data_IF_083406057746
#
_entry.id   IF_083406057746
#
_cell.length_a   1.000
_cell.length_b   1.000
_cell.length_c   1.000
_cell.angle_alpha   90.00
_cell.angle_beta   90.00
_cell.angle_gamma   90.00
#
_symmetry.space_group_name_H-M   'P 1'
#
loop_
_entity.id
_entity.type
_entity.pdbx_description
1 polymer ?
#
# COMPACT_ATOMS: atom_id res chain seq x y z
N UNK A 1 41.15 18.48 -25.72
CA UNK A 1 40.31 19.58 -25.12
C UNK A 1 38.55 18.61 -24.58
N UNK A 2 38.32 17.87 -25.67
CA UNK A 2 37.28 16.80 -25.95
C UNK A 2 37.11 15.80 -24.73
N UNK A 3 38.18 14.98 -24.37
CA UNK A 3 38.03 14.03 -22.79
C UNK A 3 37.30 14.41 -21.86
N UNK A 4 37.61 16.04 -21.27
CA UNK A 4 37.01 16.59 -20.17
C UNK A 4 35.45 17.03 -20.07
N UNK A 5 35.00 17.28 -21.29
CA UNK A 5 33.92 17.32 -21.77
C UNK A 5 33.27 15.62 -21.39
N UNK A 6 33.33 14.65 -21.88
CA UNK A 6 33.00 13.19 -22.07
C UNK A 6 33.14 13.15 -20.39
N UNK A 7 33.74 13.15 -19.85
CA UNK A 7 33.83 12.64 -18.26
C UNK A 7 32.59 14.18 -17.27
N UNK A 8 32.65 14.95 -17.67
CA UNK A 8 31.97 15.75 -17.45
C UNK A 8 30.08 15.60 -17.86
N UNK A 9 29.83 14.80 -18.97
CA UNK A 9 28.77 14.34 -19.25
C UNK A 9 28.35 13.09 -18.90
N UNK A 10 29.68 12.05 -18.42
CA UNK A 10 29.35 10.77 -17.90
C UNK A 10 29.12 11.13 -15.83
N UNK A 11 29.77 12.16 -15.25
CA UNK A 11 29.50 12.66 -13.98
C UNK A 11 28.08 13.40 -14.19
N UNK A 12 27.67 14.08 -14.61
CA UNK A 12 26.07 14.34 -14.68
C UNK A 12 25.44 13.49 -15.59
N UNK A 13 25.52 12.43 -16.17
CA UNK A 13 24.70 10.86 -16.12
C UNK A 13 24.74 9.85 -14.64
N UNK A 14 25.56 10.54 -14.20
CA UNK A 14 25.49 9.85 -12.46
C UNK A 14 24.41 10.41 -11.82
N UNK A 15 24.81 11.54 -11.89
CA UNK A 15 24.03 12.54 -10.64
C UNK A 15 22.15 12.52 -11.33
N UNK A 16 22.31 12.35 -12.92
CA UNK A 16 21.28 12.03 -13.33
C UNK A 16 20.53 10.24 -13.33
N UNK A 17 21.45 9.95 -12.90
CA UNK A 17 21.06 8.11 -12.25
C UNK A 17 20.00 8.61 -11.21
N UNK A 18 18.62 8.26 -11.60
CA UNK A 18 17.22 8.27 -10.72
C UNK A 18 18.21 7.68 -9.12
N UNK A 19 17.70 8.40 -7.96
CA UNK A 19 18.70 8.32 -6.54
C UNK A 19 17.43 6.91 -6.51
N UNK A 20 18.67 5.94 -6.56
CA UNK A 20 18.29 4.33 -6.41
C UNK A 20 17.50 4.71 -5.02
N UNK A 21 15.84 4.39 -5.16
CA UNK A 21 14.95 4.18 -3.82
C UNK A 21 15.29 3.08 -3.30
N UNK A 22 15.15 3.11 -2.33
CA UNK A 22 15.59 2.04 -0.79
C UNK A 22 14.46 1.97 -0.05
N UNK A 23 13.85 0.96 0.43
CA UNK A 23 13.11 0.27 1.75
C UNK A 23 13.69 -0.59 2.99
N UNK A 24 13.32 0.28 4.11
CA UNK A 24 14.12 -0.39 5.07
C UNK A 24 13.05 -0.57 6.07
N UNK A 25 13.25 -2.16 6.84
CA UNK A 25 11.94 -1.88 7.91
C UNK A 25 12.96 -1.55 9.32
N UNK A 26 12.48 -0.92 10.05
CA UNK A 26 13.25 -0.50 11.46
C UNK A 26 13.12 -1.46 12.27
N UNK A 27 14.37 -1.95 12.42
CA UNK A 27 14.95 -3.26 13.25
C UNK A 27 13.97 -3.13 15.09
N UNK A 28 13.97 -1.45 15.70
CA UNK A 28 14.20 -1.04 16.77
C UNK A 28 12.53 -1.35 16.64
N UNK A 29 11.25 -0.75 16.31
CA UNK A 29 10.02 -0.76 16.47
C UNK A 29 9.27 -1.74 16.06
N UNK A 30 10.32 -2.70 15.09
CA UNK A 30 9.75 -4.19 14.92
C UNK A 30 10.84 -4.90 15.89
N UNK A 31 11.05 -4.83 16.94
CA UNK A 31 11.83 -5.85 17.35
C UNK A 31 11.67 -7.00 17.58
N UNK A 32 10.07 -7.33 17.74
CA UNK A 32 9.78 -8.66 17.74
C UNK A 32 9.93 -9.16 16.56
N UNK A 33 10.57 -10.77 16.52
CA UNK A 33 11.18 -11.18 15.41
C UNK A 33 9.63 -11.66 14.05
N UNK A 34 8.95 -11.99 14.79
CA UNK A 34 7.52 -12.52 14.22
C UNK A 34 6.70 -10.81 13.36
N UNK A 35 6.85 -10.15 14.21
CA UNK A 35 5.95 -8.65 13.83
C UNK A 35 7.05 -8.03 12.35
N UNK A 36 8.00 -8.36 12.53
CA UNK A 36 9.47 -8.19 11.43
C UNK A 36 9.53 -8.70 10.37
N UNK A 37 9.39 -10.18 10.51
CA UNK A 37 9.07 -11.22 9.35
C UNK A 37 7.70 -11.08 8.39
N UNK A 38 6.45 -10.78 9.44
CA UNK A 38 5.24 -10.62 8.62
C UNK A 38 5.12 -9.48 7.73
N UNK A 39 5.79 -8.15 8.24
CA UNK A 39 6.29 -6.96 7.79
C UNK A 39 6.80 -7.11 6.56
N UNK A 40 8.31 -7.53 7.04
CA UNK A 40 8.84 -8.25 5.58
C UNK A 40 8.50 -9.27 4.40
N UNK A 41 7.47 -10.23 4.87
CA UNK A 41 6.95 -11.27 4.18
C UNK A 41 5.57 -10.02 3.31
N UNK A 42 5.17 -9.84 4.13
CA UNK A 42 3.88 -8.31 3.43
C UNK A 42 4.63 -7.63 2.43
N UNK A 43 5.57 -6.87 2.77
CA UNK A 43 6.65 -6.43 1.77
C UNK A 43 6.96 -6.79 0.49
N UNK A 44 7.17 -7.82 0.73
CA UNK A 44 7.70 -9.02 -0.59
C UNK A 44 6.51 -9.25 -1.24
N UNK A 45 5.54 -9.82 -0.78
CA UNK A 45 4.09 -10.22 -1.54
C UNK A 45 3.67 -9.30 -2.28
N UNK A 46 3.53 -7.83 -1.35
CA UNK A 46 2.72 -6.53 -1.55
C UNK A 46 3.84 -6.26 -3.23
N UNK A 47 5.23 -6.55 -3.23
CA UNK A 47 5.66 -6.25 -4.38
C UNK A 47 5.46 -7.08 -5.63
N UNK A 48 5.37 -8.72 -5.10
CA UNK A 48 4.91 -9.58 -5.84
C UNK A 48 3.88 -9.18 -6.73
N UNK A 49 2.79 -9.14 -5.94
CA UNK A 49 0.80 -8.53 -6.71
C UNK A 49 1.74 -7.38 -7.23
N UNK A 50 2.24 -6.20 -7.14
CA UNK A 50 2.27 -5.46 -8.10
C UNK A 50 2.81 -5.79 -9.52
N UNK A 51 3.89 -6.51 -9.67
CA UNK A 51 4.28 -6.97 -10.38
C UNK A 51 3.02 -8.15 -11.17
N UNK A 52 2.60 -8.62 -10.65
CA UNK A 52 1.33 -9.39 -11.53
C UNK A 52 0.17 -8.35 -12.04
N UNK A 53 0.12 -7.42 -11.73
CA UNK A 53 -0.71 -6.46 -12.09
C UNK A 53 -0.36 -5.23 -13.30
N UNK A 54 1.30 -5.10 -13.47
CA UNK A 54 1.56 -4.60 -14.33
C UNK A 54 2.18 -5.34 -15.42
N UNK A 55 2.28 -6.77 -15.16
CA UNK A 55 2.90 -8.27 -16.52
C UNK A 55 1.05 -7.46 -17.05
N UNK A 56 -0.20 -7.71 -15.97
CA UNK A 56 -1.76 -7.22 -16.28
C UNK A 56 -2.12 -6.50 -17.26
N UNK A 57 -0.99 -5.51 -16.91
CA UNK A 57 -1.25 -4.27 -17.73
C UNK A 57 -0.40 -4.08 -18.86
N UNK A 58 0.53 -4.24 -19.07
CA UNK A 58 1.79 -3.96 -19.58
C UNK A 58 1.75 -4.12 -21.64
N UNK A 59 0.61 -5.04 -21.89
CA UNK A 59 0.40 -4.87 -23.05
C UNK A 59 -0.51 -3.87 -23.74
N UNK A 60 -1.03 -3.14 -22.65
CA UNK A 60 -2.41 -1.68 -23.02
C UNK A 60 -1.30 -0.48 -22.51
N UNK A 61 -0.77 -0.55 -21.71
CA UNK A 61 0.56 0.84 -21.37
C UNK A 61 1.33 0.78 -22.11
N UNK A 62 1.71 0.39 -23.19
CA UNK A 62 2.20 0.54 -24.66
C UNK A 62 1.25 1.33 -25.45
N UNK A 63 1.99 2.19 -26.22
CA UNK A 63 1.50 2.67 -27.08
C UNK A 63 1.25 2.26 -28.67
N UNK A 64 -0.17 2.08 -29.14
CA UNK A 64 -0.55 1.95 -29.96
C UNK A 64 -0.79 0.31 -30.20
N UNK A 65 -0.88 -0.05 -29.00
CA UNK A 65 -1.43 -1.48 -28.63
C UNK A 65 -3.12 -1.93 -28.80
N UNK A 66 -3.55 -2.93 -29.43
CA UNK A 66 -5.12 -2.60 -29.76
C UNK A 66 -5.63 -3.08 -28.02
N UNK A 67 -6.54 -2.24 -28.22
CA UNK A 67 -7.60 -3.02 -26.47
C UNK A 67 -8.36 -4.11 -26.62
N UNK A 68 -8.17 -4.84 -27.74
CA UNK A 68 -8.89 -6.31 -27.82
C UNK A 68 -7.69 -7.09 -27.52
N UNK A 69 -6.52 -6.89 -26.79
CA UNK A 69 -5.29 -8.07 -26.45
C UNK A 69 -5.84 -8.00 -24.53
N UNK A 70 -6.90 -7.16 -24.24
CA UNK A 70 -7.08 -7.88 -22.86
C UNK A 70 -8.01 -8.88 -22.54
N UNK A 71 -7.61 -9.69 -21.34
CA UNK A 71 -8.48 -10.18 -20.76
C UNK A 71 -9.22 -9.45 -20.21
N UNK A 72 -10.87 -10.12 -20.67
CA UNK A 72 -12.07 -9.14 -20.26
C UNK A 72 -12.60 -9.91 -19.31
N UNK A 73 -11.82 -10.42 -18.20
CA UNK A 73 -12.43 -10.09 -16.90
C UNK A 73 -11.35 -9.50 -16.19
N UNK A 74 -10.07 -9.34 -16.19
CA UNK A 74 -9.63 -8.00 -15.78
C UNK A 74 -9.80 -6.70 -16.49
N UNK A 75 -10.26 -6.51 -17.61
CA UNK A 75 -10.93 -5.02 -18.29
C UNK A 75 -12.25 -4.74 -17.40
N UNK A 76 -13.16 -5.95 -17.05
CA UNK A 76 -14.44 -5.83 -16.50
C UNK A 76 -13.80 -5.27 -14.86
N UNK A 77 -13.43 -5.61 -13.97
CA UNK A 77 -12.66 -4.99 -12.59
C UNK A 77 -11.91 -3.98 -12.67
N UNK A 78 -10.69 -3.54 -14.05
CA UNK A 78 -10.79 -2.22 -14.54
C UNK A 78 -11.66 -1.29 -14.57
N UNK A 79 -12.54 -1.49 -15.42
CA UNK A 79 -13.52 -1.26 -15.40
C UNK A 79 -14.52 -0.12 -14.20
N UNK A 80 -14.52 -1.23 -13.59
CA UNK A 80 -15.51 -1.25 -12.17
C UNK A 80 -14.61 -0.37 -11.32
N UNK A 81 -13.47 -0.56 -11.43
CA UNK A 81 -12.61 0.17 -9.86
C UNK A 81 -12.51 1.59 -10.40
N UNK A 82 -11.97 1.85 -11.86
CA UNK A 82 -11.58 3.51 -12.20
C UNK A 82 -12.52 3.65 -13.42
N UNK A 83 -13.48 3.34 -13.79
CA UNK A 83 -14.75 3.68 -14.96
C UNK A 83 -14.20 3.16 -16.35
N UNK A 84 -15.00 2.76 -17.53
CA UNK A 84 -15.00 2.58 -19.01
C UNK A 84 -14.30 4.03 -19.73
N UNK A 85 -14.60 5.00 -19.32
CA UNK A 85 -14.15 6.56 -19.95
C UNK A 85 -12.67 6.58 -19.56
N UNK A 86 -12.17 6.71 -21.12
CA UNK A 86 -10.72 7.09 -20.92
C UNK A 86 -9.95 6.01 -20.39
N UNK A 87 -10.37 4.85 -20.62
CA UNK A 87 -9.44 3.88 -19.71
C UNK A 87 -7.84 3.79 -20.19
N UNK A 88 -7.46 3.97 -21.16
CA UNK A 88 -6.14 3.97 -22.13
C UNK A 88 -5.24 4.99 -20.87
N UNK A 89 -5.70 6.01 -20.65
CA UNK A 89 -4.84 7.05 -19.74
C UNK A 89 -5.19 6.62 -18.44
N UNK A 90 -6.01 6.20 -18.27
CA UNK A 90 -6.12 5.53 -16.85
C UNK A 90 -5.30 4.79 -16.25
N UNK A 91 -5.13 3.62 -17.34
CA UNK A 91 -4.35 2.46 -17.52
C UNK A 91 -2.75 3.17 -17.47
N UNK A 92 -2.39 3.82 -17.86
CA UNK A 92 -1.23 4.55 -17.97
C UNK A 92 -1.03 4.96 -16.67
N UNK A 93 -1.84 5.83 -15.72
CA UNK A 93 -1.83 5.99 -14.52
C UNK A 93 -1.56 4.74 -13.40
N UNK A 94 -2.21 4.14 -13.85
CA UNK A 94 -2.46 3.09 -12.35
C UNK A 94 -1.07 2.32 -12.54
N UNK A 95 -0.88 1.45 -14.00
CA UNK A 95 0.50 1.00 -14.59
C UNK A 95 1.64 2.17 -13.56
N UNK A 96 2.04 3.38 -14.11
CA UNK A 96 2.91 4.24 -13.53
C UNK A 96 2.79 4.39 -11.93
N UNK A 97 1.72 4.36 -11.10
CA UNK A 97 1.89 3.88 -9.56
C UNK A 97 2.36 2.70 -9.42
N UNK A 98 2.14 1.94 -9.82
CA UNK A 98 3.21 0.32 -9.42
C UNK A 98 4.23 0.20 -10.01
N UNK A 99 4.69 0.29 -10.91
CA UNK A 99 5.65 -0.05 -11.86
C UNK A 99 6.98 0.29 -11.29
N UNK A 100 7.32 1.96 -10.57
CA UNK A 100 7.90 2.29 -9.49
C UNK A 100 7.95 1.49 -8.52
N UNK A 101 7.10 0.98 -8.02
CA UNK A 101 7.75 -0.49 -6.67
C UNK A 101 8.60 -0.97 -6.84
N UNK A 102 8.67 -1.75 -8.22
CA UNK A 102 9.58 -3.16 -8.13
C UNK A 102 10.91 -2.14 -8.65
N UNK A 103 11.42 -0.67 -8.57
CA UNK A 103 12.49 0.10 -8.66
C UNK A 103 13.13 0.10 -6.57
N UNK A 104 12.02 0.06 -6.06
CA UNK A 104 13.06 -0.22 -4.65
C UNK A 104 13.77 -0.73 -4.18
N UNK A 105 14.70 -0.80 -3.96
CA UNK A 105 16.12 -1.74 -3.11
C UNK A 105 15.49 -1.98 -2.02
N UNK A 106 15.47 -3.36 -1.40
CA UNK A 106 15.46 -3.58 -0.21
C UNK A 106 16.88 -3.70 0.63
N UNK A 107 16.92 -2.89 1.73
CA UNK A 107 18.03 -2.57 2.48
C UNK A 107 18.45 -3.64 3.77
N UNK A 108 17.60 -4.09 4.02
CA UNK A 108 17.63 -4.79 5.66
C UNK A 108 18.56 -5.56 5.83
N UNK A 109 18.89 -6.56 4.37
CA UNK A 109 19.62 -7.43 3.96
C UNK A 109 21.50 -7.16 3.82
N UNK A 110 21.46 -5.42 3.99
CA UNK A 110 22.57 -4.83 3.28
C UNK A 110 23.31 -4.24 4.54
N UNK A 111 22.44 -3.34 5.52
CA UNK A 111 22.97 -2.74 6.50
C UNK A 111 21.83 -2.91 7.37
N UNK A 112 22.72 -2.17 8.69
CA UNK A 112 22.09 -2.77 10.06
C UNK A 112 21.31 -0.65 10.15
N UNK A 113 20.39 -0.98 11.11
CA UNK A 113 19.96 0.19 11.79
C UNK A 113 20.57 2.01 11.59
N UNK A 114 21.81 1.55 12.52
CA UNK A 114 22.65 3.02 12.65
C UNK A 114 23.25 2.95 11.24
N UNK A 115 23.42 2.27 10.39
CA UNK A 115 23.91 2.86 9.37
C UNK A 115 22.60 3.39 8.74
N UNK A 116 21.76 2.50 8.39
CA UNK A 116 20.18 3.05 7.85
C UNK A 116 20.34 4.87 8.35
N UNK A 117 19.74 5.06 9.59
CA UNK A 117 19.74 5.97 9.85
C UNK A 117 20.61 7.04 9.60
N UNK A 118 21.65 6.85 9.36
CA UNK A 118 23.19 7.82 8.95
C UNK A 118 22.95 7.98 7.67
N UNK A 119 22.42 7.20 6.56
CA UNK A 119 22.67 7.22 4.68
C UNK A 119 21.39 7.11 4.46
N UNK A 120 20.17 7.40 5.11
CA UNK A 120 19.21 7.67 4.82
C UNK A 120 18.85 9.10 4.11
N UNK A 121 17.77 9.06 2.94
CA UNK A 121 17.57 10.47 2.35
C UNK A 121 16.26 10.60 2.43
N UNK A 122 15.46 11.73 2.18
CA UNK A 122 14.09 11.70 1.31
C UNK A 122 13.51 11.32 0.90
N UNK A 123 14.45 10.61 -0.51
CA UNK A 123 13.95 9.69 -1.45
C UNK A 123 13.68 8.08 -0.89
N UNK A 124 13.86 7.84 0.23
CA UNK A 124 13.81 6.60 1.04
C UNK A 124 12.31 6.09 1.73
N UNK A 125 12.35 5.05 1.70
CA UNK A 125 10.64 4.53 2.46
C UNK A 125 11.27 3.96 3.90
N UNK A 126 11.21 4.64 5.00
CA UNK A 126 10.95 3.34 6.39
C UNK A 126 10.26 3.08 7.10
N UNK A 127 9.86 1.49 6.83
CA UNK A 127 8.94 0.80 7.88
C UNK A 127 8.64 1.12 9.32
N UNK A 128 7.69 1.18 9.78
CA UNK A 128 8.13 1.04 11.16
C UNK A 128 6.76 -0.08 11.74
N UNK A 129 7.23 -1.00 12.49
CA UNK A 129 5.70 -1.56 13.18
C UNK A 129 4.99 -0.55 14.68
N UNK A 130 5.08 0.68 14.84
CA UNK A 130 5.02 1.46 15.36
C UNK A 130 4.70 3.02 15.37
N UNK A 131 4.47 4.07 16.00
CA UNK A 131 4.60 5.10 16.27
C UNK A 131 5.27 5.76 17.04
N UNK A 132 6.28 5.25 17.66
CA UNK A 132 7.12 5.19 19.11
C UNK A 132 7.75 7.03 18.82
N UNK A 133 8.04 7.10 17.22
CA UNK A 133 9.03 8.10 17.13
C UNK A 133 8.10 9.54 16.95
N UNK A 134 6.68 9.28 17.61
CA UNK A 134 5.86 10.32 17.31
C UNK A 134 6.14 10.64 19.03
N UNK A 135 6.35 12.08 18.99
CA UNK A 135 7.01 12.47 20.70
C UNK A 135 6.47 13.30 21.06
N UNK A 136 5.99 13.60 22.21
CA UNK A 136 5.27 15.09 22.91
C UNK A 136 6.24 16.09 22.10
N UNK A 137 5.31 17.22 21.63
CA UNK A 137 6.53 18.68 21.19
C UNK A 137 6.74 19.09 22.53
N UNK A 138 8.39 19.18 22.74
CA UNK A 138 9.10 19.94 23.70
C UNK A 138 8.52 21.11 24.10
N UNK A 139 8.56 21.89 22.92
CA UNK A 139 7.61 23.68 23.18
C UNK A 139 6.61 23.93 21.72
N UNK A 140 5.36 23.65 22.03
CA UNK A 140 4.12 23.87 21.38
C UNK A 140 4.19 25.07 21.44
N UNK A 141 4.46 25.42 20.02
CA UNK A 141 4.08 26.84 19.36
C UNK A 141 2.44 27.29 19.12
N UNK A 142 2.15 26.02 18.84
CA UNK A 142 0.66 26.42 18.18
C UNK A 142 -0.55 25.15 19.25
N UNK A 143 -1.81 25.63 19.14
CA UNK A 143 -3.07 25.24 20.18
C UNK A 143 -3.13 23.31 19.74
N UNK A 144 -2.92 22.94 18.37
CA UNK A 144 -3.49 22.09 18.17
C UNK A 144 -2.26 21.14 17.47
N UNK A 145 -0.85 21.59 17.91
CA UNK A 145 0.45 20.76 17.59
C UNK A 145 0.63 20.53 19.14
N UNK A 146 0.27 19.35 20.13
CA UNK A 146 1.38 18.60 21.06
C UNK A 146 2.28 17.86 21.01
N UNK A 147 2.27 17.21 19.31
CA UNK A 147 3.39 15.76 19.37
C UNK A 147 4.43 16.57 17.73
N UNK A 148 5.29 15.98 17.97
CA UNK A 148 6.46 16.46 16.84
C UNK A 148 6.55 14.38 16.14
N UNK A 149 6.84 14.28 14.53
CA UNK A 149 7.86 13.39 14.56
C UNK A 149 9.35 13.46 14.36
N UNK A 150 9.73 12.69 15.23
CA UNK A 150 11.51 13.35 15.48
C UNK A 150 12.28 12.26 14.40
N UNK A 151 11.49 11.70 13.56
CA UNK A 151 12.07 11.23 12.16
C UNK A 151 12.08 12.17 11.19
N UNK A 152 10.77 12.64 10.80
CA UNK A 152 11.06 13.64 9.67
C UNK A 152 10.79 14.96 10.26
N UNK A 153 11.20 15.03 11.44
CA UNK A 153 11.52 16.77 12.19
C UNK A 153 10.01 17.77 11.68
N UNK A 154 9.18 17.05 11.88
CA UNK A 154 7.95 17.81 11.50
C UNK A 154 7.11 17.97 12.74
N UNK A 155 6.11 19.11 13.07
CA UNK A 155 4.94 18.91 13.73
C UNK A 155 3.77 17.95 13.18
N UNK A 156 3.11 17.61 14.62
CA UNK A 156 2.30 17.02 14.07
C UNK A 156 0.88 17.25 15.04
N UNK A 157 -0.34 17.34 13.98
CA UNK A 157 -1.28 17.61 14.49
C UNK A 157 -2.17 17.05 15.54
N UNK A 158 -3.16 17.36 16.38
CA UNK A 158 -4.09 16.30 17.28
C UNK A 158 -5.00 15.51 16.56
N UNK A 159 -5.19 15.77 14.93
CA UNK A 159 -6.36 15.03 14.20
C UNK A 159 -5.43 14.33 12.88
N UNK A 160 -3.95 14.14 13.13
CA UNK A 160 -3.36 13.07 12.53
C UNK A 160 -3.57 11.93 12.29
N UNK A 161 -3.51 11.63 11.58
CA UNK A 161 -4.44 9.89 11.74
C UNK A 161 -3.03 9.14 12.43
N UNK A 162 -1.58 9.75 12.11
CA UNK A 162 -0.65 8.72 12.91
C UNK A 162 -1.01 8.52 14.26
N UNK A 163 -1.72 8.95 15.31
CA UNK A 163 -2.27 9.12 16.73
C UNK A 163 -2.68 8.30 16.89
N UNK A 164 -3.63 8.06 15.64
CA UNK A 164 -4.56 7.29 15.53
C UNK A 164 -4.09 5.59 15.81
N UNK A 165 -2.73 5.40 15.50
CA UNK A 165 -2.46 4.28 15.20
C UNK A 165 -1.35 3.57 17.18
N UNK A 166 -1.42 4.44 17.83
CA UNK A 166 -1.49 3.88 19.38
C UNK A 166 -2.55 3.85 19.84
N UNK A 167 -3.35 3.84 19.66
CA UNK A 167 -5.04 4.10 20.38
C UNK A 167 -5.76 2.25 19.36
N UNK A 168 -5.47 1.36 20.23
CA UNK A 168 -5.81 -0.19 19.63
C UNK A 168 -7.02 -0.17 19.31
N UNK A 169 -8.30 0.78 19.37
CA UNK A 169 -9.90 1.13 19.08
C UNK A 169 -9.65 1.66 18.03
N UNK A 170 -8.99 2.72 17.63
CA UNK A 170 -9.16 3.25 16.48
C UNK A 170 -8.73 2.65 15.14
N UNK A 171 -9.38 2.77 14.05
CA UNK A 171 -9.58 2.02 12.81
C UNK A 171 -8.71 2.20 11.94
N UNK A 172 -7.30 2.79 12.07
CA UNK A 172 -5.99 3.32 10.97
C UNK A 172 -5.69 1.33 11.47
N UNK A 173 -4.90 0.83 10.22
CA UNK A 173 -4.35 -0.51 10.57
C UNK A 173 -2.58 0.04 10.31
N UNK A 174 -2.54 1.00 9.14
CA UNK A 174 -1.38 1.70 8.83
C UNK A 174 -1.29 3.46 8.79
N UNK A 175 -0.41 3.81 8.17
CA UNK A 175 -0.51 5.04 7.66
C UNK A 175 0.82 5.87 6.83
N UNK A 176 0.73 6.43 5.85
CA UNK A 176 2.03 6.73 5.18
C UNK A 176 2.15 8.13 5.65
N UNK A 177 3.25 8.63 5.90
CA UNK A 177 3.56 9.94 6.13
C UNK A 177 4.89 10.32 4.82
N UNK A 178 4.75 10.61 3.67
CA UNK A 178 4.87 10.70 2.67
C UNK A 178 5.96 12.46 2.80
N UNK A 179 7.14 12.21 1.77
CA UNK A 179 7.41 13.60 1.62
C UNK A 179 6.55 14.66 1.10
N UNK A 180 6.87 15.79 2.03
CA UNK A 180 5.71 17.42 1.88
C UNK A 180 6.37 18.47 1.39
N UNK A 181 6.26 19.55 0.85
CA UNK A 181 5.39 19.47 -0.73
C UNK A 181 6.01 17.93 -1.53
N UNK A 182 5.80 17.32 -2.57
CA UNK A 182 5.74 16.32 -3.44
C UNK A 182 7.35 16.89 -4.19
N UNK A 183 7.21 18.41 -4.22
CA UNK A 183 8.85 18.71 -4.32
C UNK A 183 10.17 18.32 -3.52
N UNK A 184 9.70 18.26 -2.50
CA UNK A 184 10.72 18.30 -1.45
C UNK A 184 11.26 19.21 -1.17
N UNK A 185 10.72 20.23 -1.75
CA UNK A 185 11.43 21.44 -1.37
C UNK A 185 11.60 22.12 -0.11
N UNK A 186 12.02 22.30 1.31
CA UNK A 186 12.13 22.11 3.01
C UNK A 186 11.81 21.09 3.35
N UNK A 187 12.16 20.33 2.52
CA UNK A 187 11.94 18.72 3.19
C UNK A 187 13.45 18.75 3.94
N UNK A 188 13.41 17.78 5.30
CA UNK A 188 14.72 17.75 5.54
C UNK A 188 15.14 16.30 4.54
N UNK A 189 16.55 16.30 4.26
CA UNK A 189 17.08 16.01 2.83
C UNK A 189 17.31 14.11 3.67
N UNK A 190 17.32 13.84 5.24
CA UNK A 190 18.34 13.12 5.34
C UNK A 190 16.74 12.45 6.18
N UNK A 191 15.08 12.91 6.02
CA UNK A 191 14.69 12.53 6.44
C UNK A 191 13.28 11.75 5.86
N UNK A 192 13.12 10.21 5.88
CA UNK A 192 12.51 9.26 4.62
C UNK A 192 11.32 9.15 4.88
N UNK A 193 10.51 8.83 3.78
CA UNK A 193 8.99 9.25 3.87
C UNK A 193 8.66 7.89 4.53
N UNK A 194 7.84 7.76 5.32
CA UNK A 194 7.49 6.74 6.67
C UNK A 194 6.12 6.14 6.02
N UNK A 195 6.13 4.66 6.75
CA UNK A 195 5.05 3.56 6.66
C UNK A 195 5.22 3.40 8.27
N UNK A 196 3.74 3.87 8.49
CA UNK A 196 4.10 3.31 10.09
C UNK A 196 2.59 2.30 10.40
N UNK A 197 2.84 0.78 11.11
CA UNK A 197 1.88 0.34 11.83
C UNK A 197 0.90 0.49 12.82
N UNK A 198 -0.09 0.04 13.50
CA UNK A 198 -0.41 0.02 14.93
C UNK A 198 -0.27 -1.59 15.33
N UNK A 199 0.58 -1.23 16.35
CA UNK A 199 1.10 -2.74 17.09
C UNK A 199 0.35 -3.41 17.32
N UNK A 200 -1.17 -3.11 17.62
CA UNK A 200 -1.72 -4.07 18.13
C UNK A 200 -2.05 -4.94 17.28
N UNK A 201 -3.13 -4.24 15.79
CA UNK A 201 -3.19 -5.40 14.53
C UNK A 201 -1.98 -6.01 14.19
N UNK A 202 -1.28 -5.10 13.92
CA UNK A 202 0.17 -5.85 13.40
C UNK A 202 0.18 -7.04 14.24
N UNK A 203 0.36 -6.71 15.76
CA UNK A 203 0.38 -8.26 16.32
C UNK A 203 -0.52 -9.07 16.11
N UNK A 204 -1.72 -8.89 16.15
CA UNK A 204 -2.91 -9.98 15.75
C UNK A 204 -2.75 -10.45 14.21
N UNK A 205 -2.74 -9.86 13.24
CA UNK A 205 -2.29 -10.52 11.41
C UNK A 205 -0.93 -11.29 11.86
N UNK A 206 0.31 -10.92 13.07
CA UNK A 206 1.56 -11.77 11.88
C UNK A 206 1.31 -13.31 13.35
N UNK A 207 0.07 -12.80 14.74
CA UNK A 207 0.39 -13.87 15.43
C UNK A 207 -0.91 -14.90 15.16
N UNK A 208 -1.82 -14.53 14.58
CA UNK A 208 -3.41 -15.46 13.69
C UNK A 208 -3.15 -15.33 12.41
N UNK A 209 -1.90 -15.83 11.67
CA UNK A 209 -2.03 -15.94 10.29
C UNK A 209 -1.88 -17.62 10.47
N UNK A 210 -2.73 -17.84 9.16
CA UNK A 210 -3.14 -19.43 8.92
C UNK A 210 -4.00 -19.62 10.32
N UNK A 211 -4.75 -18.95 11.18
CA UNK A 211 -5.60 -19.71 12.37
C UNK A 211 -6.65 -20.05 11.78
N UNK A 212 -7.47 -21.13 12.01
CA UNK A 212 -8.61 -21.89 11.07
C UNK A 212 -9.92 -20.58 11.64
N UNK A 213 -10.27 -20.08 11.21
CA UNK A 213 -11.26 -18.74 11.46
C UNK A 213 -10.97 -17.46 11.25
N UNK A 214 -9.60 -17.13 11.68
CA UNK A 214 -9.44 -15.96 12.01
C UNK A 214 -9.73 -14.89 10.12
N UNK A 215 -9.91 -15.67 9.19
CA UNK A 215 -10.11 -14.73 8.23
C UNK A 215 -10.72 -13.59 8.32
N UNK A 216 -11.44 -13.43 8.89
CA UNK A 216 -12.87 -12.36 9.03
C UNK A 216 -12.34 -11.37 9.75
N UNK A 217 -11.91 -11.24 10.79
CA UNK A 217 -11.66 -9.94 11.48
C UNK A 217 -10.16 -9.29 11.42
N UNK A 218 -9.35 -9.99 11.92
CA UNK A 218 -8.20 -9.03 12.16
C UNK A 218 -6.48 -9.55 10.68
N UNK A 219 -7.09 -9.85 9.99
CA UNK A 219 -5.95 -10.79 8.73
C UNK A 219 -5.45 -11.59 8.82
N UNK A 220 -4.76 -11.89 8.05
CA UNK A 220 -3.11 -12.66 7.81
C UNK A 220 -1.91 -11.85 7.02
N UNK A 221 -0.69 -12.50 7.07
CA UNK A 221 -0.17 -11.93 6.31
C UNK A 221 -0.37 -11.93 4.74
N UNK A 222 -0.59 -13.15 4.05
CA UNK A 222 -0.98 -12.84 3.07
C UNK A 222 -2.10 -14.51 2.18
N UNK A 223 -2.88 -13.79 1.05
CA UNK A 223 -3.48 -14.43 1.13
C UNK A 223 -2.87 -15.93 0.44
N UNK A 224 -4.04 -17.37 0.57
CA UNK A 224 -3.64 -18.20 0.04
C UNK A 224 -5.65 -18.88 -0.84
N UNK A 225 -5.24 -20.02 -1.36
CA UNK A 225 -6.33 -20.86 -2.21
C UNK A 225 -6.93 -21.13 -1.32
N UNK A 226 -6.67 -21.76 0.44
CA UNK A 226 -8.06 -21.69 1.60
C UNK A 226 -8.68 -20.45 1.46
N UNK A 227 -7.97 -19.59 2.16
CA UNK A 227 -8.60 -18.13 1.93
C UNK A 227 -9.51 -17.74 0.86
N UNK A 228 -9.02 -17.89 -0.23
CA UNK A 228 -9.88 -17.76 -1.70
C UNK A 228 -10.75 -18.53 -1.25
N UNK A 229 -11.37 -19.69 -1.14
CA UNK A 229 -12.45 -20.83 -1.55
C UNK A 229 -13.49 -20.20 -0.31
N UNK A 230 -12.71 -20.15 1.00
CA UNK A 230 -13.70 -18.90 1.93
C UNK A 230 -14.02 -17.99 1.96
N UNK A 231 -13.57 -17.08 0.93
CA UNK A 231 -14.29 -15.85 1.05
C UNK A 231 -15.42 -15.78 0.00
N UNK A 232 -15.01 -16.69 -0.87
CA UNK A 232 -16.26 -17.48 -2.15
C UNK A 232 -16.95 -17.84 -1.58
N UNK A 233 -16.80 -18.78 -0.78
CA UNK A 233 -18.28 -19.66 0.28
C UNK A 233 -17.92 -18.92 1.92
N UNK A 234 -18.69 -17.97 1.52
CA UNK A 234 -18.52 -17.43 3.46
C UNK A 234 -19.52 -18.63 4.56
N UNK A 235 -19.23 -19.40 5.43
CA UNK A 235 -19.99 -19.48 6.57
C UNK A 235 -20.60 -18.73 6.92
N UNK A 236 -21.75 -18.81 7.67
CA UNK A 236 -23.17 -18.24 8.12
C UNK A 236 -22.67 -17.51 8.98
N UNK A 237 -21.81 -17.04 9.85
CA UNK A 237 -20.75 -16.05 10.17
C UNK A 237 -20.15 -15.16 9.72
N UNK A 238 -19.43 -15.36 8.41
CA UNK A 238 -19.00 -14.18 7.26
C UNK A 238 -20.39 -13.83 6.39
N UNK A 239 -21.38 -14.86 6.51
CA UNK A 239 -22.44 -14.16 5.43
C UNK A 239 -23.15 -13.03 6.25
N UNK A 240 -23.54 -13.18 7.83
CA UNK A 240 -23.99 -12.08 8.24
C UNK A 240 -23.06 -10.57 8.47
N UNK A 241 -21.69 -10.88 7.77
CA UNK A 241 -20.78 -9.83 7.98
C UNK A 241 -20.84 -9.43 6.26
N UNK A 242 -20.85 -9.85 5.44
CA UNK A 242 -21.53 -9.52 4.03
C UNK A 242 -22.77 -9.37 3.88
N UNK A 243 -23.43 -9.22 4.65
CA UNK A 243 -25.32 -9.32 4.35
C UNK A 243 -25.85 -8.46 5.59
N UNK A 244 -24.96 -7.70 6.09
CA UNK A 244 -25.64 -6.76 6.96
C UNK A 244 -25.69 -6.31 6.82
N UNK A 245 -27.14 -5.56 7.02
CA UNK A 245 -27.82 -4.15 6.80
C UNK A 245 -27.54 -2.92 6.48
N UNK A 246 -27.35 -1.72 5.20
CA UNK A 246 -26.23 -1.00 5.44
C UNK A 246 -26.75 0.22 7.25
N UNK A 247 -27.40 0.04 7.57
CA UNK A 247 -27.82 1.04 8.91
C UNK A 247 -27.02 0.41 10.02
N UNK A 248 -26.42 -1.19 9.92
CA UNK A 248 -25.64 -1.74 11.46
C UNK A 248 -24.53 -2.06 10.66
N UNK A 249 -24.49 -1.75 9.24
CA UNK A 249 -22.86 -1.61 9.10
C UNK A 249 -22.62 -0.82 8.16
N UNK A 250 -21.90 -0.03 8.91
CA UNK A 250 -21.16 1.30 8.41
C UNK A 250 -20.31 1.44 7.37
N UNK A 251 -19.69 -0.36 7.21
CA UNK A 251 -18.93 -0.34 6.27
C UNK A 251 -19.61 -2.12 6.01
N UNK A 252 -20.85 -2.23 5.00
CA UNK A 252 -21.01 -2.95 4.42
C UNK A 252 -19.93 -4.08 3.32
N UNK A 253 -18.96 -5.13 4.10
CA UNK A 253 -18.04 -5.95 3.29
C UNK A 253 -18.19 -6.42 2.26
N UNK A 254 -17.81 -6.28 1.18
CA UNK A 254 -17.96 -7.12 -0.16
C UNK A 254 -16.66 -8.73 0.43
N UNK A 255 -16.96 -9.92 -0.58
CA UNK A 255 -16.92 -11.16 -0.44
C UNK A 255 -15.19 -10.95 -0.44
N UNK A 256 -14.54 -10.18 -1.57
CA UNK A 256 -13.41 -9.55 -1.93
C UNK A 256 -12.77 -8.90 -0.63
N UNK A 257 -13.30 -7.74 0.09
CA UNK A 257 -12.93 -7.51 1.13
C UNK A 257 -12.53 -8.30 2.25
N UNK A 258 -12.85 -9.67 2.64
CA UNK A 258 -12.33 -10.62 3.45
C UNK A 258 -10.97 -11.18 2.50
N UNK A 259 -10.21 -10.85 1.93
CA UNK A 259 -9.36 -10.96 1.41
C UNK A 259 -7.99 -9.80 1.07
N UNK A 260 -8.32 -8.70 1.53
CA UNK A 260 -7.63 -7.65 2.35
C UNK A 260 -6.91 -8.30 3.58
N UNK A 261 -5.67 -8.32 3.04
CA UNK A 261 -4.05 -8.97 3.89
C UNK A 261 -3.43 -7.82 4.24
N UNK A 262 -2.40 -7.94 5.55
CA UNK A 262 -1.16 -7.31 5.39
C UNK A 262 -0.63 -6.65 3.88
N UNK A 263 -0.55 -7.40 3.33
CA UNK A 263 0.30 -7.45 2.08
C UNK A 263 -0.57 -6.72 0.96
N UNK A 264 -1.82 -6.58 1.05
CA UNK A 264 -2.89 -5.56 0.70
C UNK A 264 -2.61 -4.07 1.20
N UNK A 265 -2.73 -4.01 2.53
CA UNK A 265 -2.39 -2.95 3.29
C UNK A 265 -0.96 -2.50 2.81
N UNK A 266 -0.15 -3.62 3.02
CA UNK A 266 1.46 -2.92 2.69
C UNK A 266 1.09 -1.83 1.45
N UNK A 267 0.67 -2.73 0.34
CA UNK A 267 0.80 -2.06 -1.46
C UNK A 267 0.08 -0.79 -1.28
N UNK A 268 -1.21 -1.00 -0.62
CA UNK A 268 -2.01 0.56 -0.07
C UNK A 268 -0.82 1.81 0.33
N UNK A 269 -0.30 1.44 1.34
CA UNK A 269 0.52 2.24 2.04
C UNK A 269 1.84 2.70 1.04
N UNK A 270 2.27 1.80 0.02
CA UNK A 270 3.36 2.28 -0.54
C UNK A 270 2.80 2.72 -1.62
N UNK A 271 1.68 2.82 -2.34
CA UNK A 271 1.36 3.57 -3.46
C UNK A 271 1.28 5.30 -3.01
N UNK A 272 1.08 4.98 -1.43
CA UNK A 272 1.12 6.93 -0.54
C UNK A 272 2.25 7.29 -0.73
N UNK A 273 3.54 6.82 -1.10
CA UNK A 273 4.96 6.87 -1.06
C UNK A 273 4.87 7.72 -2.04
N UNK A 274 6.34 8.22 -2.59
CA UNK A 274 6.27 9.31 -3.84
C UNK A 274 7.18 8.02 -4.89
N UNK A 275 7.53 6.87 -4.32
CA UNK A 275 7.61 5.87 -5.59
C UNK A 275 6.12 5.28 -5.79
N UNK A 276 5.13 5.29 -5.12
CA UNK A 276 4.07 4.81 -5.24
C UNK A 276 3.15 5.75 -6.17
N UNK A 277 3.75 7.40 -6.74
CA UNK A 277 3.05 8.85 -6.85
C UNK A 277 2.13 9.28 -6.17
N UNK A 278 2.47 9.07 -4.91
CA UNK A 278 1.44 10.31 -3.73
C UNK A 278 0.27 9.87 -4.37
N UNK A 279 -0.70 8.82 -4.20
CA UNK A 279 -2.02 8.62 -4.35
C UNK A 279 -2.60 8.88 -2.77
N UNK A 280 -4.15 9.10 -3.18
CA UNK A 280 -4.63 9.32 -1.39
C UNK A 280 -5.91 8.19 -1.23
N UNK A 281 -6.45 9.00 -0.15
CA UNK A 281 -7.55 8.10 -0.11
C UNK A 281 -8.53 9.12 -0.32
N UNK A 282 -9.19 9.01 -1.24
CA UNK A 282 -10.44 9.65 -1.99
C UNK A 282 -11.52 9.63 -0.73
N UNK A 283 -12.07 10.77 -0.43
CA UNK A 283 -12.84 10.82 0.29
C UNK A 283 -13.31 9.99 1.78
N UNK A 284 -12.36 10.39 2.71
CA UNK A 284 -12.24 9.52 3.95
C UNK A 284 -13.54 9.92 4.85
N UNK A 285 -13.97 9.00 5.41
CA UNK A 285 -13.14 7.17 5.55
C UNK A 285 -14.17 6.34 4.36
N UNK A 286 -14.86 6.87 3.48
CA UNK A 286 -15.75 6.28 2.63
C UNK A 286 -14.33 5.84 0.99
N UNK A 287 -12.91 6.35 1.31
CA UNK A 287 -11.72 5.59 0.12
C UNK A 287 -12.01 4.28 0.10
N UNK A 288 -12.29 3.20 1.15
CA UNK A 288 -11.60 2.10 1.58
C UNK A 288 -12.83 0.97 1.42
N UNK A 289 -12.42 -0.20 0.60
CA UNK A 289 -13.67 -1.02 0.67
C UNK A 289 -13.70 -1.03 -1.08
N UNK A 290 -14.02 -2.08 -1.37
CA UNK A 290 -14.61 -2.76 -2.72
C UNK A 290 -15.88 -1.70 -3.38
N UNK A 291 -16.88 -1.64 -2.89
CA UNK A 291 -17.88 -0.60 -2.79
C UNK A 291 -17.88 0.31 -2.95
N UNK A 292 -16.56 0.54 -2.24
CA UNK A 292 -16.66 2.54 -2.22
C UNK A 292 -15.72 2.70 -3.36
N UNK A 293 -14.34 1.83 -3.16
CA UNK A 293 -13.71 1.66 -4.51
C UNK A 293 -14.62 1.76 -6.43
N UNK A 294 -15.59 0.58 -5.98
CA UNK A 294 -16.24 0.81 -6.98
C UNK A 294 -16.85 2.30 -7.45
N UNK A 295 -17.45 2.63 -6.40
CA UNK A 295 -18.11 4.01 -6.30
C UNK A 295 -17.92 4.93 -7.08
N UNK A 296 -16.33 5.44 -6.00
CA UNK A 296 -14.95 6.22 -6.36
C UNK A 296 -14.66 6.51 -7.98
N UNK A 297 -14.58 5.09 -8.36
CA UNK A 297 -13.72 5.14 -9.80
C UNK A 297 -12.32 6.10 -10.02
N UNK A 298 -11.49 5.99 -9.13
CA UNK A 298 -10.24 7.02 -9.08
C UNK A 298 -9.44 6.18 -9.11
N UNK A 299 -8.57 6.57 -10.38
CA UNK A 299 -7.13 5.64 -10.61
C UNK A 299 -6.20 6.37 -9.21
N UNK A 300 -6.47 7.48 -8.46
CA UNK A 300 -5.63 8.32 -7.79
C UNK A 300 -6.01 7.32 -6.12
N UNK A 301 -7.14 6.56 -6.24
CA UNK A 301 -7.44 6.09 -5.12
C UNK A 301 -6.52 4.38 -4.68
N UNK A 302 -5.58 4.55 -3.45
CA UNK A 302 -4.74 3.97 -3.34
C UNK A 302 -5.33 2.50 -2.98
N UNK A 303 -6.43 2.60 -2.11
CA UNK A 303 -7.04 1.12 -2.08
C UNK A 303 -7.81 0.70 -3.16
N UNK A 304 -7.90 1.62 -4.44
CA UNK A 304 -8.46 0.81 -5.50
C UNK A 304 -7.49 0.41 -6.19
N UNK A 305 -6.26 1.00 -6.08
CA UNK A 305 -5.26 0.20 -6.71
C UNK A 305 -4.42 -1.25 -6.10
N UNK A 306 -4.77 -1.37 -4.70
CA UNK A 306 -4.76 -2.43 -4.23
C UNK A 306 -5.58 -4.01 -4.42
N UNK A 307 -7.08 -2.94 -4.76
CA UNK A 307 -7.50 -4.33 -4.73
C UNK A 307 -7.65 -4.63 -6.19
N UNK A 308 -7.43 -3.33 -7.16
CA UNK A 308 -7.25 -3.86 -8.82
C UNK A 308 -6.38 -5.07 -8.64
N UNK A 309 -5.30 -4.93 -8.15
CA UNK A 309 -4.19 -5.68 -7.55
C UNK A 309 -4.04 -7.26 -7.58
N UNK A 310 -5.08 -7.08 -6.34
CA UNK A 310 -5.58 -8.08 -5.38
C UNK A 310 -6.51 -9.16 -6.11
N UNK A 311 -7.57 -8.03 -7.55
CA UNK A 311 -8.49 -8.76 -8.46
C UNK A 311 -7.30 -9.77 -9.59
N UNK A 312 -6.31 -9.21 -10.04
CA UNK A 312 -5.51 -9.96 -11.12
C UNK A 312 -5.02 -10.66 -10.80
N UNK A 313 -4.46 -10.84 -9.38
CA UNK A 313 -4.28 -11.98 -8.49
C UNK A 313 -4.93 -13.02 -8.14
N UNK A 314 -6.44 -13.07 -7.97
CA UNK A 314 -7.09 -13.78 -7.67
C UNK A 314 -7.71 -14.50 -9.58
N UNK A 315 -7.54 -13.68 -10.21
CA UNK A 315 -8.06 -13.91 -12.08
C UNK A 315 -6.75 -15.17 -12.45
N UNK A 316 -5.84 -14.62 -12.08
CA UNK A 316 -4.59 -15.30 -12.91
C UNK A 316 -3.96 -16.68 -12.22
N UNK A 317 -4.05 -16.46 -11.08
CA UNK A 317 -3.49 -17.37 -10.01
C UNK A 317 -4.37 -18.31 -9.49
N UNK A 318 -5.81 -17.58 -8.61
CA UNK A 318 -6.42 -18.62 -7.73
C UNK A 318 -7.91 -18.76 -8.74
N UNK A 319 -7.92 -18.79 -10.23
CA UNK A 319 -9.16 -18.69 -10.79
C UNK A 319 -10.43 -18.24 -10.70
N UNK A 320 -10.41 -17.30 -9.88
CA UNK A 320 -11.70 -16.92 -9.64
C UNK A 320 -12.05 -15.61 -10.48
N UNK A 321 -13.19 -15.11 -10.66
CA UNK A 321 -13.33 -14.00 -11.12
C UNK A 321 -13.98 -13.13 -10.08
N UNK A 322 -13.81 -11.62 -10.05
CA UNK A 322 -14.53 -11.03 -9.28
C UNK A 322 -15.97 -9.63 -10.03
N UNK A 323 -16.96 -9.86 -9.50
CA UNK A 323 -18.15 -8.90 -9.68
C UNK A 323 -18.52 -7.73 -9.32
N UNK A 324 -19.16 -6.63 -9.99
CA UNK A 324 -19.28 -5.67 -9.52
C UNK A 324 -19.77 -5.90 -7.89
N UNK A 325 -20.52 -6.63 -7.64
CA UNK A 325 -20.85 -6.70 -5.45
C UNK A 325 -19.44 -7.00 -4.99
N UNK A 326 -18.52 -7.79 -5.78
CA UNK A 326 -17.19 -8.09 -4.90
C UNK A 326 -17.24 -9.85 -4.57
N UNK A 327 -18.37 -10.29 -5.16
CA UNK A 327 -18.28 -11.50 -5.16
C UNK A 327 -17.14 -12.75 -5.75
N UNK A 328 -16.88 -13.45 -5.13
CA UNK A 328 -15.99 -14.39 -6.14
C UNK A 328 -16.08 -16.05 -6.83
N UNK A 329 -16.22 -15.74 -7.80
CA UNK A 329 -16.87 -17.21 -8.92
C UNK A 329 -15.93 -17.37 -9.59
N UNK A 330 -15.82 -18.88 -9.18
CA UNK A 330 -14.64 -19.61 -9.56
C UNK A 330 -15.05 -19.70 -10.92
N UNK A 331 -13.69 -19.67 -11.88
CA UNK A 331 -13.67 -19.79 -13.39
C UNK A 331 -13.36 -21.34 -13.47
N UNK A 332 -14.19 -22.17 -14.26
CA UNK A 332 -14.08 -23.58 -15.37
C UNK A 332 -13.13 -23.97 -15.87
#
# INVERSE_FOLDING_TARGET
MMLKKLLLFFGLLQAVIGQERRVYIDTVSCSNQRTFDAIKEAYQSAIIRAGLAIDALRPWAQEGASIDTFDGRIRNVFDLLFGAGGTRTKVSYVFGHLDRLLEVQYMNDLMTGGQWSTARTMHDIEIHCNADYIQPHPHPKEPNIHHEDTIQKKPVHDDDAILGLKNPFKSAFAVTSPVSPPSGKGWDQDAPEIVAYSPWKLYFAANWDGFPGNDVVFGGIKINQAAVEAAANPRMHRWFLTNAPEWLAKYAWAPIDLLDRLESTMLHELTHTTAGRLTQDVELPNSYGWKNCVRLKKHSNADSIALFALAVELINFYHYDVNEAGELTKIE
#
